data_IF_360682254916
#
_entry.id   IF_360682254916
#
_cell.length_a   1.000
_cell.length_b   1.000
_cell.length_c   1.000
_cell.angle_alpha   90.00
_cell.angle_beta   90.00
_cell.angle_gamma   90.00
#
_symmetry.space_group_name_H-M   'P 1'
#
loop_
_entity.id
_entity.type
_entity.pdbx_description
1 polymer ?
#
# COMPACT_ATOMS: atom_id res chain seq x y z
N UNK A 1 -30.69 -7.49 -2.60
CA UNK A 1 -31.20 -5.75 -2.30
C UNK A 1 -30.03 -5.17 -2.01
N UNK A 2 -29.38 -3.68 -2.32
CA UNK A 2 -28.46 -2.97 -2.18
C UNK A 2 -28.39 -2.64 -0.34
N UNK A 3 -27.41 -2.60 0.08
CA UNK A 3 -27.42 -2.34 1.47
C UNK A 3 -27.29 -0.92 1.69
N UNK A 4 -27.66 -0.53 2.43
CA UNK A 4 -28.17 1.09 2.61
C UNK A 4 -26.79 1.83 3.43
N UNK A 5 -26.23 0.97 4.51
CA UNK A 5 -24.95 1.62 4.97
C UNK A 5 -23.88 0.19 5.33
N UNK A 6 -23.11 0.23 6.02
CA UNK A 6 -21.91 -0.61 6.18
C UNK A 6 -22.43 -1.26 7.34
N UNK A 7 -23.32 -1.47 8.54
CA UNK A 7 -23.64 -1.65 9.80
C UNK A 7 -25.07 -2.77 8.82
N UNK A 8 -25.79 -2.59 8.16
CA UNK A 8 -26.43 -3.35 7.16
C UNK A 8 -25.82 -4.15 6.18
N UNK A 9 -25.02 -3.94 5.76
CA UNK A 9 -23.86 -4.95 4.75
C UNK A 9 -23.10 -6.28 5.50
N UNK A 10 -23.03 -5.33 7.18
CA UNK A 10 -21.83 -6.42 7.93
C UNK A 10 -23.12 -7.69 8.54
N UNK A 11 -24.36 -6.84 8.75
CA UNK A 11 -25.51 -7.87 9.01
C UNK A 11 -25.57 -9.25 8.13
N UNK A 12 -25.90 -8.76 6.91
CA UNK A 12 -25.95 -9.33 5.80
C UNK A 12 -25.00 -10.30 5.23
N UNK A 13 -24.01 -9.60 5.60
CA UNK A 13 -22.55 -10.66 5.84
C UNK A 13 -22.27 -12.19 6.93
N UNK A 14 -22.58 -11.64 7.76
CA UNK A 14 -23.59 -12.44 9.21
C UNK A 14 -24.40 -13.72 8.60
N UNK A 15 -25.53 -13.14 8.26
CA UNK A 15 -26.65 -14.07 7.32
C UNK A 15 -26.21 -15.22 6.36
N UNK A 16 -25.30 -14.53 5.33
CA UNK A 16 -24.66 -15.21 4.69
C UNK A 16 -23.27 -16.40 5.32
N UNK A 17 -22.27 -16.03 6.00
CA UNK A 17 -21.95 -16.84 6.59
C UNK A 17 -22.46 -17.71 7.92
N UNK A 18 -23.68 -17.62 8.66
CA UNK A 18 -24.32 -18.47 8.82
C UNK A 18 -25.03 -19.51 8.21
N UNK A 19 -25.78 -18.83 7.44
CA UNK A 19 -26.03 -20.07 6.29
C UNK A 19 -24.80 -21.34 5.35
N UNK A 20 -23.73 -20.55 5.56
CA UNK A 20 -22.91 -21.90 4.77
C UNK A 20 -22.44 -22.50 6.23
N UNK A 21 -22.24 -23.76 5.11
CA UNK A 21 -21.96 -25.20 6.18
C UNK A 21 -20.25 -25.52 5.99
N UNK A 22 -19.79 -24.63 5.25
CA UNK A 22 -18.44 -24.70 5.56
C UNK A 22 -17.40 -24.79 6.69
N UNK A 23 -16.64 -25.64 7.35
CA UNK A 23 -16.02 -25.74 8.58
C UNK A 23 -15.25 -24.43 8.94
N UNK A 24 -14.56 -23.67 7.87
CA UNK A 24 -13.94 -22.18 7.98
C UNK A 24 -14.49 -21.76 7.06
N UNK A 25 -14.84 -20.42 7.68
CA UNK A 25 -15.32 -19.26 6.67
C UNK A 25 -13.98 -18.32 6.57
N UNK A 26 -13.59 -17.78 5.54
CA UNK A 26 -12.79 -16.33 5.64
C UNK A 26 -13.51 -15.44 4.67
N UNK A 27 -13.23 -14.24 5.42
CA UNK A 27 -13.86 -12.55 4.96
C UNK A 27 -12.40 -12.04 4.39
N UNK A 28 -11.85 -11.71 3.24
CA UNK A 28 -11.45 -10.72 3.24
C UNK A 28 -11.86 -9.50 2.67
N UNK A 29 -11.09 -8.19 3.68
CA UNK A 29 -11.23 -7.41 3.13
C UNK A 29 -10.31 -6.34 2.55
N UNK A 30 -10.55 -6.19 1.17
CA UNK A 30 -9.24 -5.67 0.51
C UNK A 30 -9.58 -3.90 0.52
N UNK A 31 -8.34 -3.38 0.60
CA UNK A 31 -8.40 -1.78 0.99
C UNK A 31 -9.01 -1.23 1.60
N UNK A 32 -9.02 -1.22 2.83
CA UNK A 32 -9.85 -0.92 3.93
C UNK A 32 -9.74 0.53 3.49
N UNK A 33 -8.41 1.44 4.03
CA UNK A 33 -8.32 2.44 3.63
C UNK A 33 -9.69 3.60 2.37
N UNK A 34 -10.08 2.67 1.68
CA UNK A 34 -11.03 3.12 0.58
C UNK A 34 -12.40 2.89 1.02
N UNK A 35 -12.97 2.11 2.13
CA UNK A 35 -14.14 1.67 2.34
C UNK A 35 -14.26 2.62 3.75
N UNK A 36 -13.55 3.59 4.43
CA UNK A 36 -13.44 4.47 5.51
C UNK A 36 -13.65 5.89 5.32
N UNK A 37 -14.56 5.86 4.44
CA UNK A 37 -14.69 7.30 3.67
C UNK A 37 -15.47 8.24 4.77
N UNK A 38 -14.82 9.97 4.72
CA UNK A 38 -15.79 10.52 5.68
C UNK A 38 -17.35 10.29 5.85
N UNK A 39 -18.03 10.19 7.15
CA UNK A 39 -19.25 9.75 7.38
C UNK A 39 -20.22 8.44 7.16
N UNK A 40 -19.10 7.58 6.81
CA UNK A 40 -19.11 6.36 6.05
C UNK A 40 -19.55 4.85 7.36
N UNK A 41 -19.22 5.70 8.54
CA UNK A 41 -19.16 4.73 9.34
C UNK A 41 -18.80 3.41 9.18
N UNK A 42 -17.67 2.89 8.69
CA UNK A 42 -17.17 1.90 8.27
C UNK A 42 -16.69 1.45 9.87
N UNK A 43 -15.51 1.80 10.35
CA UNK A 43 -14.62 1.43 11.59
C UNK A 43 -15.84 1.36 12.30
N UNK A 44 -17.33 1.80 12.72
CA UNK A 44 -17.57 1.08 14.13
C UNK A 44 -18.52 0.09 13.40
N UNK A 45 -19.11 0.30 12.17
CA UNK A 45 -19.63 -1.20 11.94
C UNK A 45 -18.87 -2.20 11.51
N UNK A 46 -17.47 -2.43 11.07
CA UNK A 46 -16.24 -3.59 11.21
C UNK A 46 -16.10 -3.89 12.74
N UNK A 47 -16.23 -3.02 14.02
CA UNK A 47 -15.94 -2.69 15.42
C UNK A 47 -17.52 -4.00 15.79
N UNK A 48 -18.44 -3.54 15.55
CA UNK A 48 -19.95 -4.14 15.72
C UNK A 48 -19.76 -5.71 14.99
N UNK A 49 -19.40 -5.54 13.92
CA UNK A 49 -18.83 -7.09 13.37
C UNK A 49 -18.18 -8.20 13.91
N UNK A 50 -16.93 -7.57 14.14
CA UNK A 50 -15.98 -7.97 14.70
C UNK A 50 -16.09 -8.48 16.31
N UNK A 51 -16.64 -7.74 17.34
CA UNK A 51 -16.72 -7.94 19.12
C UNK A 51 -18.18 -8.54 19.09
N UNK A 52 -19.15 -8.28 18.44
CA UNK A 52 -20.57 -8.81 18.79
C UNK A 52 -20.51 -9.66 17.94
N UNK A 53 -19.84 -10.09 16.78
CA UNK A 53 -20.57 -11.68 16.02
C UNK A 53 -19.12 -12.52 15.88
N UNK A 54 -18.14 -11.98 15.33
CA UNK A 54 -17.29 -12.76 14.96
C UNK A 54 -16.33 -13.20 16.07
N UNK A 55 -15.70 -12.32 17.04
CA UNK A 55 -14.73 -12.88 18.04
C UNK A 55 -14.54 -13.65 18.75
N UNK A 56 -15.97 -14.59 19.01
CA UNK A 56 -16.33 -15.57 19.71
C UNK A 56 -16.14 -16.73 18.79
N UNK A 57 -16.18 -16.87 17.60
CA UNK A 57 -15.99 -17.90 16.51
C UNK A 57 -14.67 -18.20 16.17
N UNK A 58 -14.44 -19.47 16.03
CA UNK A 58 -13.62 -20.41 15.81
C UNK A 58 -13.57 -20.82 14.38
N UNK A 59 -14.37 -20.48 13.88
CA UNK A 59 -14.35 -21.11 12.48
C UNK A 59 -14.34 -19.54 11.00
N UNK A 60 -14.33 -18.46 11.74
CA UNK A 60 -14.19 -17.31 11.45
C UNK A 60 -12.84 -16.62 11.25
N UNK A 61 -12.18 -16.32 10.33
CA UNK A 61 -11.02 -15.73 10.07
C UNK A 61 -11.12 -14.62 9.18
N UNK A 62 -10.90 -13.35 10.02
CA UNK A 62 -11.25 -12.21 8.99
C UNK A 62 -9.69 -11.71 8.73
N UNK A 63 -9.29 -11.50 7.44
CA UNK A 63 -8.13 -10.60 6.70
C UNK A 63 -8.43 -9.56 6.40
N UNK A 64 -7.89 -8.43 6.58
CA UNK A 64 -7.92 -7.38 6.13
C UNK A 64 -6.43 -6.38 5.53
N UNK A 65 -6.58 -5.85 4.35
CA UNK A 65 -5.33 -5.07 3.61
C UNK A 65 -5.43 -3.80 3.95
N UNK A 66 -4.63 -3.11 3.13
CA UNK A 66 -4.45 -1.60 2.72
C UNK A 66 -2.91 -0.67 2.48
N UNK A 67 -2.78 -0.41 1.52
CA UNK A 67 -1.91 0.14 1.20
C UNK A 67 -0.99 1.40 1.70
N UNK A 68 -2.47 2.13 2.46
CA UNK A 68 -2.24 3.23 3.20
C UNK A 68 -1.92 3.27 4.42
N UNK A 69 -0.23 3.09 4.85
CA UNK A 69 0.39 2.30 6.31
C UNK A 69 0.19 3.55 7.33
N UNK A 70 -0.10 4.35 7.17
CA UNK A 70 -0.22 5.46 8.33
C UNK A 70 -2.05 5.44 8.40
N UNK A 71 -2.79 4.80 7.76
CA UNK A 71 -4.03 4.87 8.09
C UNK A 71 -4.43 3.38 8.91
N UNK A 72 -3.50 1.92 8.19
CA UNK A 72 -3.49 1.15 8.80
C UNK A 72 -3.07 0.84 10.15
N UNK A 73 -1.96 1.71 10.48
CA UNK A 73 -1.21 1.98 12.04
C UNK A 73 -2.24 2.80 12.82
N UNK A 74 -2.95 4.09 12.17
CA UNK A 74 -3.53 4.84 13.12
C UNK A 74 -4.88 4.47 13.48
N UNK A 75 -5.67 3.75 12.63
CA UNK A 75 -7.18 2.97 12.80
C UNK A 75 -7.49 1.44 13.02
N UNK A 76 -6.15 0.70 12.79
CA UNK A 76 -6.09 -0.56 13.16
C UNK A 76 -5.18 -0.93 13.97
N UNK A 77 -4.10 -0.82 14.30
CA UNK A 77 -2.92 -1.12 14.87
C UNK A 77 -2.71 -0.23 16.13
N UNK A 78 -2.72 0.78 15.75
CA UNK A 78 -2.46 1.49 17.50
C UNK A 78 -4.27 2.48 18.20
N UNK A 79 -5.38 1.56 17.56
CA UNK A 79 -6.75 1.73 17.61
C UNK A 79 -6.66 1.77 19.36
N UNK A 80 -7.17 2.46 19.57
CA UNK A 80 -7.45 2.90 21.16
C UNK A 80 -9.18 2.58 21.57
N UNK A 81 -9.94 2.12 20.63
CA UNK A 81 -11.17 2.03 20.59
C UNK A 81 -11.54 0.58 20.47
N UNK A 82 -12.47 -0.01 19.66
CA UNK A 82 -13.22 -1.37 19.92
C UNK A 82 -12.38 -2.47 19.20
N UNK A 83 -11.42 -1.69 18.17
CA UNK A 83 -10.41 -3.00 17.94
C UNK A 83 -9.42 -2.89 18.15
N UNK A 84 -9.31 -2.70 19.71
CA UNK A 84 -8.02 -2.82 20.66
C UNK A 84 -7.48 -4.12 20.76
N UNK A 85 -6.58 -4.20 20.49
CA UNK A 85 -5.61 -6.11 20.33
C UNK A 85 -6.52 -7.03 19.75
N UNK A 86 -7.14 -6.50 19.21
CA UNK A 86 -7.96 -7.55 18.49
C UNK A 86 -7.25 -8.29 16.99
N UNK A 87 -6.07 -7.75 17.00
CA UNK A 87 -5.06 -7.99 15.72
C UNK A 87 -4.38 -9.06 16.42
N UNK A 88 -4.82 -10.34 15.60
CA UNK A 88 -3.76 -12.14 16.11
C UNK A 88 -2.41 -11.68 15.59
N UNK A 89 -2.66 -11.67 14.09
CA UNK A 89 -1.24 -11.75 13.15
C UNK A 89 -1.04 -10.33 12.38
N UNK A 90 0.07 -9.76 12.08
CA UNK A 90 -0.05 -8.96 10.84
C UNK A 90 1.25 -9.33 9.97
N UNK A 91 1.18 -9.10 8.73
CA UNK A 91 2.05 -9.40 7.80
C UNK A 91 2.32 -8.29 7.13
N UNK A 92 3.43 -7.49 7.11
CA UNK A 92 4.30 -7.11 6.05
C UNK A 92 4.70 -7.46 4.50
N UNK A 93 4.14 -7.34 3.45
CA UNK A 93 4.19 -7.41 2.30
C UNK A 93 5.22 -6.92 1.78
N UNK A 94 6.49 -7.37 1.95
CA UNK A 94 7.70 -6.58 0.97
C UNK A 94 7.61 -6.30 0.05
N UNK A 95 8.34 -5.60 -0.69
CA UNK A 95 8.72 -5.89 -2.20
C UNK A 95 9.86 -7.01 -1.87
N UNK A 96 9.63 -7.57 -3.62
CA UNK A 96 10.83 -8.94 -3.54
C UNK A 96 12.04 -8.17 -3.51
N UNK A 97 13.01 -9.22 -2.98
CA UNK A 97 14.59 -9.45 -3.17
C UNK A 97 15.04 -9.56 -4.31
N UNK A 98 15.89 -9.21 -5.01
CA UNK A 98 16.94 -9.37 -6.13
C UNK A 98 16.76 -10.58 -6.40
N UNK A 99 16.89 -11.63 -5.33
CA UNK A 99 17.27 -13.29 -5.65
C UNK A 99 15.50 -14.06 -6.48
N UNK A 100 14.41 -12.95 -5.50
CA UNK A 100 13.31 -13.25 -5.81
C UNK A 100 12.80 -12.80 -6.98
N UNK A 101 13.31 -11.43 -7.29
CA UNK A 101 12.96 -10.78 -8.82
C UNK A 101 13.73 -11.58 -9.92
N UNK A 102 14.93 -12.40 -9.41
CA UNK A 102 15.28 -13.62 -10.25
C UNK A 102 14.95 -14.59 -10.74
N UNK A 103 14.13 -15.46 -9.68
CA UNK A 103 13.26 -16.10 -9.76
C UNK A 103 11.59 -15.71 -10.59
N UNK A 104 11.16 -14.88 -10.22
CA UNK A 104 9.86 -13.92 -10.80
C UNK A 104 10.13 -13.99 -12.49
N UNK A 105 11.37 -13.36 -12.70
CA UNK A 105 11.46 -13.30 -13.86
C UNK A 105 12.25 -14.56 -15.05
N UNK A 106 12.67 -15.62 -13.79
CA UNK A 106 12.74 -16.85 -14.47
C UNK A 106 11.13 -17.76 -14.81
N UNK A 107 10.59 -17.67 -13.98
CA UNK A 107 8.95 -18.20 -13.85
C UNK A 107 8.37 -17.37 -15.62
N UNK A 108 8.52 -16.36 -15.53
CA UNK A 108 7.95 -15.63 -16.93
C UNK A 108 8.38 -16.11 -17.86
N UNK A 109 9.74 -16.55 -18.38
CA UNK A 109 10.60 -17.03 -19.26
C UNK A 109 11.35 -15.93 -19.57
N UNK A 110 11.69 -14.82 -19.15
CA UNK A 110 12.48 -13.80 -18.86
C UNK A 110 13.53 -14.05 -18.61
N UNK A 111 15.04 -13.64 -19.93
CA UNK A 111 16.03 -13.79 -19.96
C UNK A 111 16.69 -12.44 -19.58
N UNK A 112 17.08 -12.11 -18.15
CA UNK A 112 17.94 -11.09 -17.84
C UNK A 112 18.63 -11.66 -17.41
N UNK A 113 20.34 -10.89 -17.32
CA UNK A 113 21.17 -11.22 -16.73
C UNK A 113 20.58 -10.60 -15.58
N UNK A 114 22.15 -11.01 -14.29
CA UNK A 114 22.05 -10.25 -12.63
C UNK A 114 22.12 -8.73 -12.56
N UNK A 115 23.12 -8.29 -13.82
CA UNK A 115 23.56 -6.87 -14.14
C UNK A 115 22.15 -6.22 -13.91
N UNK A 116 21.41 -6.58 -15.23
CA UNK A 116 20.04 -5.76 -15.53
C UNK A 116 18.63 -6.73 -14.94
N UNK A 117 18.64 -7.28 -14.16
CA UNK A 117 17.90 -7.25 -13.05
C UNK A 117 18.28 -6.21 -12.10
N UNK A 118 19.62 -6.09 -11.70
CA UNK A 118 20.01 -5.29 -10.37
C UNK A 118 19.15 -3.70 -11.46
N UNK A 119 19.83 -3.58 -12.16
CA UNK A 119 19.04 -2.26 -13.00
C UNK A 119 17.83 -2.03 -13.04
N UNK A 120 16.79 -3.25 -13.81
CA UNK A 120 15.44 -3.00 -13.50
C UNK A 120 14.66 -3.05 -12.12
N UNK A 121 15.67 -3.64 -10.91
CA UNK A 121 15.07 -3.12 -9.72
C UNK A 121 15.45 -2.10 -9.26
N UNK A 122 16.40 -1.12 -9.88
CA UNK A 122 16.43 -0.34 -9.25
C UNK A 122 15.73 0.89 -9.67
N UNK A 123 14.87 1.17 -10.70
CA UNK A 123 13.70 1.83 -11.45
C UNK A 123 13.05 1.74 -11.16
N UNK A 124 12.34 -0.06 -10.79
CA UNK A 124 11.00 -0.35 -10.89
C UNK A 124 10.59 -0.97 -9.51
N UNK A 125 11.93 -0.86 -8.70
CA UNK A 125 11.76 -2.02 -7.21
C UNK A 125 11.56 -3.15 -7.24
N UNK A 126 11.12 -3.81 -6.33
CA UNK A 126 11.04 -5.28 -6.62
C UNK A 126 9.45 -5.65 -6.13
N UNK A 127 8.51 -4.72 -7.24
CA UNK A 127 7.38 -4.93 -6.77
C UNK A 127 6.72 -5.86 -8.38
N UNK A 128 5.99 -6.81 -7.82
CA UNK A 128 5.74 -7.89 -8.78
C UNK A 128 4.49 -7.31 -9.97
N UNK A 129 3.97 -6.22 -9.67
CA UNK A 129 2.93 -5.58 -10.76
C UNK A 129 3.82 -4.63 -11.73
N UNK A 130 4.95 -4.23 -11.23
CA UNK A 130 5.81 -3.65 -12.03
C UNK A 130 6.77 -4.17 -12.97
N UNK A 131 7.43 -5.66 -12.23
CA UNK A 131 8.08 -6.55 -13.14
C UNK A 131 7.02 -6.99 -14.34
N UNK A 132 5.56 -7.24 -13.96
CA UNK A 132 4.81 -7.51 -14.67
C UNK A 132 4.62 -7.13 -16.37
N UNK A 133 5.67 -6.00 -16.74
CA UNK A 133 5.49 -4.82 -17.50
C UNK A 133 6.12 -4.96 -18.33
N UNK A 134 7.64 -6.06 -18.13
CA UNK A 134 8.77 -6.28 -18.80
C UNK A 134 8.63 -7.10 -19.80
N UNK A 135 8.30 -7.00 -21.21
CA UNK A 135 8.10 -7.65 -21.97
C UNK A 135 9.46 -8.37 -22.60
N UNK A 136 9.52 -9.79 -22.63
CA UNK A 136 10.53 -10.61 -23.25
C UNK A 136 11.00 -10.34 -24.61
N UNK A 137 9.57 -10.04 -25.53
CA UNK A 137 10.06 -9.45 -26.92
C UNK A 137 11.04 -8.29 -26.58
N UNK A 138 11.77 -7.38 -26.11
CA UNK A 138 12.65 -6.84 -25.98
C UNK A 138 13.47 -6.49 -24.82
N UNK A 139 14.71 -5.46 -24.79
CA UNK A 139 15.59 -5.82 -24.33
C UNK A 139 15.49 -4.93 -22.95
N UNK A 140 16.23 -4.60 -21.77
CA UNK A 140 15.57 -4.05 -20.66
C UNK A 140 15.35 -2.69 -21.42
N UNK A 141 16.43 -1.91 -21.80
CA UNK A 141 15.95 -0.72 -22.24
C UNK A 141 15.49 -0.25 -22.75
N UNK A 142 14.84 -0.95 -23.96
CA UNK A 142 13.35 -0.63 -25.15
C UNK A 142 12.33 -0.83 -23.84
N UNK A 143 11.92 -1.76 -22.84
CA UNK A 143 10.87 -2.02 -22.06
C UNK A 143 11.06 -0.80 -21.25
N UNK A 144 12.27 -0.01 -20.72
CA UNK A 144 12.28 1.13 -19.73
C UNK A 144 11.65 2.56 -20.85
N UNK A 145 12.31 2.35 -21.82
CA UNK A 145 11.98 3.59 -22.70
C UNK A 145 10.38 3.77 -23.25
N UNK A 146 9.62 2.44 -23.22
CA UNK A 146 8.42 2.19 -23.64
C UNK A 146 7.37 2.77 -22.61
N UNK A 147 7.64 2.24 -21.42
CA UNK A 147 7.36 2.21 -20.32
C UNK A 147 7.30 3.68 -19.51
N UNK A 148 8.23 4.20 -19.64
CA UNK A 148 8.60 5.93 -19.19
C UNK A 148 8.65 6.84 -19.88
N UNK A 149 9.28 6.88 -20.74
CA UNK A 149 9.86 7.94 -21.76
C UNK A 149 8.79 7.94 -23.18
N UNK A 150 7.85 7.19 -23.40
CA UNK A 150 7.47 7.06 -24.82
C UNK A 150 5.91 7.82 -24.16
N UNK A 151 5.24 8.74 -24.92
CA UNK A 151 4.13 9.44 -24.73
C UNK A 151 2.83 8.54 -24.30
N UNK A 152 2.84 7.20 -24.58
CA UNK A 152 2.06 6.68 -24.54
C UNK A 152 2.33 4.94 -23.52
N UNK A 153 3.84 5.72 -22.52
CA UNK A 153 4.06 5.14 -21.12
C UNK A 153 2.89 4.67 -19.98
N UNK A 154 2.80 3.43 -19.93
CA UNK A 154 2.48 3.02 -19.08
C UNK A 154 2.78 3.49 -17.34
N UNK A 155 4.13 3.73 -17.29
CA UNK A 155 4.60 4.17 -15.90
C UNK A 155 4.87 5.32 -16.01
N UNK A 156 4.45 6.51 -16.90
CA UNK A 156 4.71 7.61 -17.24
C UNK A 156 4.16 8.95 -15.81
N UNK A 157 2.97 8.35 -15.65
CA UNK A 157 2.32 9.17 -14.56
C UNK A 157 1.99 8.54 -13.45
N UNK A 158 3.10 7.18 -13.15
CA UNK A 158 2.97 6.12 -12.25
C UNK A 158 3.23 6.89 -10.78
N UNK A 159 4.60 7.71 -11.12
CA UNK A 159 4.97 8.58 -9.77
C UNK A 159 3.70 9.70 -8.87
N UNK A 160 2.82 10.13 -9.57
CA UNK A 160 2.28 11.30 -9.40
C UNK A 160 0.83 10.07 -8.81
N UNK A 161 0.47 9.24 -9.47
CA UNK A 161 -0.97 8.36 -9.28
C UNK A 161 -0.33 7.78 -7.98
N UNK A 162 1.03 7.23 -7.65
CA UNK A 162 1.02 6.53 -6.59
C UNK A 162 1.27 7.68 -5.47
N UNK A 163 1.78 8.53 -5.27
CA UNK A 163 1.61 9.19 -4.49
C UNK A 163 0.31 9.81 -3.95
N UNK A 164 -0.51 10.61 -5.18
CA UNK A 164 -1.94 10.45 -4.82
C UNK A 164 -2.74 9.43 -4.34
N UNK A 165 -2.44 7.72 -4.70
CA UNK A 165 -3.46 7.39 -4.23
C UNK A 165 -2.75 6.92 -2.28
N UNK A 166 -1.57 7.22 -1.85
CA UNK A 166 -1.14 7.05 -0.58
C UNK A 166 -1.04 8.24 0.36
N UNK A 167 -1.29 9.27 -0.30
CA UNK A 167 -0.81 10.61 0.24
C UNK A 167 -1.89 11.50 0.50
N UNK A 168 -2.85 11.69 1.55
CA UNK A 168 -3.82 13.16 1.53
C UNK A 168 -2.86 14.18 1.37
N UNK A 169 -2.89 15.13 0.42
CA UNK A 169 -2.04 16.23 0.05
C UNK A 169 -0.79 15.47 -0.64
N UNK A 170 -0.36 15.21 -1.20
CA UNK A 170 0.46 14.12 -2.18
C UNK A 170 1.37 15.17 -2.37
N UNK A 171 1.43 16.29 -2.83
CA UNK A 171 1.99 17.55 -3.61
C UNK A 171 3.20 17.62 -2.32
N UNK A 172 3.41 17.97 -1.35
CA UNK A 172 3.99 18.20 -0.09
C UNK A 172 5.12 16.79 -0.17
N UNK A 173 4.65 15.84 -0.45
CA UNK A 173 5.55 13.98 -0.23
C UNK A 173 6.45 14.05 -1.59
N UNK A 174 6.02 14.39 -2.73
CA UNK A 174 6.56 14.27 -3.70
C UNK A 174 7.50 15.75 -3.36
N UNK A 175 7.41 17.04 -3.19
CA UNK A 175 8.20 18.04 -3.25
C UNK A 175 9.67 17.57 -2.49
N UNK A 176 9.14 16.76 -1.24
CA UNK A 176 9.93 16.55 -0.24
C UNK A 176 11.14 15.28 -0.96
N UNK A 177 10.62 14.77 -2.46
CA UNK A 177 11.33 13.19 -3.06
C UNK A 177 12.00 13.83 -3.68
N UNK A 178 11.58 14.44 -4.56
CA UNK A 178 12.27 15.36 -5.59
C UNK A 178 13.41 16.60 -5.22
N UNK A 179 13.37 16.87 -3.54
CA UNK A 179 14.49 17.48 -3.28
C UNK A 179 15.05 16.90 -2.60
N UNK A 180 15.13 15.18 -2.28
CA UNK A 180 16.00 14.14 -1.49
C UNK A 180 17.16 13.31 -3.43
N UNK A 181 15.91 13.83 -4.47
CA UNK A 181 16.69 13.09 -5.93
C UNK A 181 17.45 14.10 -6.17
N UNK A 182 17.44 15.41 -5.86
CA UNK A 182 18.66 16.55 -6.23
C UNK A 182 20.08 16.51 -5.77
N UNK A 183 20.13 15.15 -4.77
CA UNK A 183 21.63 15.63 -3.13
C UNK A 183 21.90 14.17 -3.22
N UNK A 184 22.97 13.07 -3.72
CA UNK A 184 23.18 12.01 -3.47
C UNK A 184 23.86 11.94 -2.31
N UNK A 185 24.04 12.66 -1.45
CA UNK A 185 24.64 13.04 -0.46
C UNK A 185 23.52 12.72 0.84
N UNK A 186 22.26 12.71 0.51
CA UNK A 186 21.23 13.24 1.39
C UNK A 186 20.84 14.88 1.66
N UNK A 187 19.93 14.86 2.14
CA UNK A 187 19.66 16.15 2.43
C UNK A 187 19.36 16.18 4.62
N UNK A 188 19.77 17.47 5.41
CA UNK A 188 19.66 17.45 6.31
C UNK A 188 18.12 18.01 6.95
N UNK A 189 17.79 17.66 8.01
CA UNK A 189 16.48 18.29 8.51
C UNK A 189 16.34 19.84 8.31
N UNK A 190 17.27 20.48 8.10
CA UNK A 190 17.52 22.07 8.43
C UNK A 190 17.38 22.34 6.89
N UNK A 191 18.26 22.00 5.90
CA UNK A 191 18.01 21.89 4.47
C UNK A 191 16.72 21.55 4.15
N UNK A 192 15.56 20.98 4.33
CA UNK A 192 14.69 20.61 3.98
C UNK A 192 13.73 21.61 4.20
N UNK A 193 13.70 22.14 5.67
CA UNK A 193 13.08 22.65 6.16
C UNK A 193 13.39 24.39 5.43
N UNK A 194 14.56 24.62 5.57
CA UNK A 194 14.58 25.48 4.04
C UNK A 194 14.18 26.17 3.26
N UNK A 195 13.72 24.87 2.36
CA UNK A 195 13.00 25.00 1.43
C UNK A 195 11.38 25.34 1.42
N UNK A 196 10.76 24.79 2.40
CA UNK A 196 9.40 25.40 2.94
C UNK A 196 9.28 26.64 3.44
N UNK A 197 9.29 27.87 3.18
CA UNK A 197 9.12 28.88 3.78
C UNK A 197 7.51 28.76 4.39
N UNK A 198 7.68 28.86 5.54
CA UNK A 198 6.54 28.54 6.37
C UNK A 198 5.37 28.02 7.06
N UNK A 199 6.12 26.54 7.31
CA UNK A 199 5.39 25.15 8.11
C UNK A 199 5.97 24.66 9.07
N UNK A 200 5.56 24.96 9.75
CA UNK A 200 6.05 23.92 11.70
C UNK A 200 6.74 22.97 11.32
N UNK A 201 7.73 22.67 11.91
CA UNK A 201 8.17 21.59 11.73
C UNK A 201 7.89 20.15 12.40
N UNK A 202 6.80 19.94 13.04
CA UNK A 202 5.58 19.01 13.02
C UNK A 202 5.20 18.67 11.41
N UNK A 203 4.84 19.48 10.52
CA UNK A 203 4.21 18.56 9.42
C UNK A 203 5.57 18.08 8.59
N UNK A 204 6.91 18.95 8.48
CA UNK A 204 7.96 17.69 8.28
C UNK A 204 8.25 16.68 8.92
N UNK A 205 7.94 16.39 9.96
CA UNK A 205 8.43 15.46 11.25
C UNK A 205 7.36 14.08 10.25
N UNK A 206 5.72 14.47 9.99
CA UNK A 206 4.82 13.64 9.98
C UNK A 206 5.29 13.02 8.36
N UNK A 207 5.68 13.86 7.31
CA UNK A 207 5.83 13.71 6.03
C UNK A 207 7.00 12.83 6.51
N UNK A 208 8.13 12.82 6.46
CA UNK A 208 9.25 11.88 6.59
C UNK A 208 9.07 10.54 7.03
N UNK A 209 7.97 10.48 8.51
CA UNK A 209 7.49 9.46 9.00
C UNK A 209 6.81 8.33 8.22
N UNK A 210 5.97 9.08 7.01
CA UNK A 210 5.27 8.63 6.49
C UNK A 210 5.97 7.97 5.35
N UNK A 211 6.80 8.85 4.74
CA UNK A 211 7.45 8.42 3.48
C UNK A 211 8.75 7.26 4.03
N UNK A 212 8.92 7.11 5.18
CA UNK A 212 10.15 6.25 5.35
C UNK A 212 9.17 4.89 6.08
N UNK A 213 7.90 5.21 6.56
CA UNK A 213 6.96 3.79 6.55
C UNK A 213 6.25 3.30 5.38
N UNK A 214 6.34 4.31 4.00
CA UNK A 214 6.18 3.14 2.73
C UNK A 214 7.15 3.12 2.13
N UNK A 215 8.40 3.13 2.50
CA UNK A 215 10.06 2.22 2.17
C UNK A 215 10.44 3.56 1.06
N UNK A 216 9.47 4.86 1.02
CA UNK A 216 10.36 5.96 -0.17
C UNK A 216 11.58 6.21 0.39
N UNK A 217 11.92 6.51 1.32
CA UNK A 217 12.93 7.10 2.62
C UNK A 217 14.06 6.42 3.13
N UNK A 218 15.25 6.06 3.54
CA UNK A 218 15.72 5.85 4.51
C UNK A 218 16.56 6.69 5.60
#
# INVERSE_FOLDING_TARGET
KKSRNWLEAFDRLIDILEASSAKRKIVFLDELPWMDTPRSNFIPALEHFWNDWASGRRDVVLVVCGSATSWMMDKLINNKGGLHNRLTNRIFVQPFTLLECEAYFASRKIKLSRYQIAECYMIMGGIPYYLDYIDKAYSLNENIDRLFFRPQGQMRTEFENLYSALFKNSDKYMKVVELLSKKTKGLSRDELASVKKGKSGADLTKILSNLEKCGFIR
#
